data_IF_670471392166
#
_entry.id   IF_670471392166
#
_cell.length_a   1.000
_cell.length_b   1.000
_cell.length_c   1.000
_cell.angle_alpha   90.00
_cell.angle_beta   90.00
_cell.angle_gamma   90.00
#
_symmetry.space_group_name_H-M   'P 1'
#
loop_
_entity.id
_entity.type
_entity.pdbx_description
1 polymer ?
#
# COMPACT_ATOMS: atom_id res chain seq x y z
N UNK A 1 -8.42 11.31 -0.36
CA UNK A 1 -7.13 12.15 -0.67
C UNK A 1 -5.84 11.32 -0.36
N UNK A 2 -5.14 11.66 -1.23
CA UNK A 2 -3.73 10.35 -1.46
C UNK A 2 -2.88 11.83 -1.11
N UNK A 3 -2.66 11.68 0.11
CA UNK A 3 -1.72 12.50 1.44
C UNK A 3 -0.48 12.60 0.78
N UNK A 4 -0.01 11.19 0.31
CA UNK A 4 1.49 10.84 0.33
C UNK A 4 2.08 11.59 -1.30
N UNK A 5 1.05 11.62 -2.66
CA UNK A 5 1.01 12.08 -3.55
C UNK A 5 1.32 13.54 -3.22
N UNK A 6 0.71 14.52 -2.02
CA UNK A 6 0.96 15.66 -2.32
C UNK A 6 2.31 15.38 -1.23
N UNK A 7 2.46 15.02 -0.57
CA UNK A 7 3.48 14.69 -0.06
C UNK A 7 4.93 15.05 -0.71
N UNK A 8 4.78 14.31 -1.89
CA UNK A 8 6.17 14.31 -2.60
C UNK A 8 7.04 15.41 -3.36
N UNK A 9 6.01 16.43 -3.55
CA UNK A 9 6.46 18.40 -3.57
C UNK A 9 7.17 18.76 -2.48
N UNK A 10 6.38 18.52 -1.18
CA UNK A 10 7.36 18.66 -0.25
C UNK A 10 8.50 18.03 0.52
N UNK A 11 8.65 16.61 0.04
CA UNK A 11 9.71 15.68 0.23
C UNK A 11 10.87 16.59 -0.92
N UNK A 12 10.80 16.90 -2.13
CA UNK A 12 11.43 17.19 -3.22
C UNK A 12 12.09 18.33 -2.47
N UNK A 13 10.96 19.53 -1.73
CA UNK A 13 11.80 21.29 -1.59
C UNK A 13 12.83 20.24 -0.28
N UNK A 14 12.17 19.48 0.67
CA UNK A 14 13.19 19.61 1.66
C UNK A 14 14.96 18.72 1.46
N UNK A 15 14.46 18.00 0.27
CA UNK A 15 16.08 17.64 0.12
C UNK A 15 16.55 18.63 -0.42
N UNK A 16 16.35 19.78 -1.15
CA UNK A 16 16.73 20.82 -1.77
C UNK A 16 17.55 21.85 -0.66
N UNK A 17 16.33 22.01 -0.18
CA UNK A 17 16.47 22.98 1.42
C UNK A 17 17.51 22.13 2.16
N UNK A 18 17.58 21.27 2.40
CA UNK A 18 19.26 20.44 3.29
C UNK A 18 20.54 20.92 2.50
N UNK A 19 20.36 20.38 0.78
CA UNK A 19 21.50 20.70 0.32
C UNK A 19 22.20 22.34 0.61
N UNK A 20 20.97 23.01 0.32
CA UNK A 20 21.33 24.42 0.19
C UNK A 20 21.77 25.03 1.57
N UNK A 21 21.31 24.97 2.74
CA UNK A 21 22.03 24.94 4.67
C UNK A 21 23.09 23.93 4.37
N UNK A 22 23.43 23.01 3.97
CA UNK A 22 24.63 22.56 4.04
C UNK A 22 25.54 23.28 3.30
N UNK A 23 25.46 24.00 1.81
CA UNK A 23 26.10 24.48 1.26
C UNK A 23 26.78 25.70 1.77
N UNK A 24 25.14 26.73 2.27
CA UNK A 24 25.67 27.63 3.36
C UNK A 24 26.36 28.02 4.50
N UNK A 25 26.09 26.73 5.24
CA UNK A 25 26.94 26.61 6.76
C UNK A 25 28.35 26.05 6.15
N UNK A 26 28.64 25.31 5.37
CA UNK A 26 29.82 24.79 5.09
C UNK A 26 30.25 23.72 5.99
N UNK A 27 29.03 22.74 6.25
CA UNK A 27 28.98 21.69 7.22
C UNK A 27 29.53 20.35 6.46
N UNK A 28 29.39 20.04 4.98
CA UNK A 28 29.70 19.14 4.08
C UNK A 28 29.72 17.67 4.85
N UNK A 29 28.12 17.94 5.53
CA UNK A 29 27.66 16.49 6.27
C UNK A 29 26.27 15.63 5.48
N UNK A 30 26.00 17.00 4.29
CA UNK A 30 25.22 16.37 3.30
C UNK A 30 25.80 15.45 2.33
N UNK A 31 25.04 13.83 2.17
CA UNK A 31 25.55 13.00 1.77
C UNK A 31 24.39 12.39 0.65
N UNK A 32 24.99 12.23 -0.44
CA UNK A 32 24.24 12.16 -1.97
C UNK A 32 23.15 10.56 -1.68
N UNK A 33 24.24 9.61 -1.23
CA UNK A 33 23.87 8.13 -0.59
C UNK A 33 22.96 8.22 -0.10
N UNK A 34 22.73 9.12 1.30
CA UNK A 34 21.66 8.80 2.10
C UNK A 34 20.41 9.12 1.83
N UNK A 35 20.51 10.32 0.62
CA UNK A 35 19.14 10.87 0.05
C UNK A 35 18.94 10.30 -0.94
N UNK A 36 19.38 9.09 -1.56
CA UNK A 36 19.51 8.39 -2.38
C UNK A 36 18.63 6.89 -1.70
N UNK A 37 19.41 6.65 -0.82
CA UNK A 37 18.79 5.04 0.10
C UNK A 37 17.11 5.74 0.80
N UNK A 38 17.07 6.74 1.52
CA UNK A 38 16.01 7.41 1.95
C UNK A 38 14.76 7.36 0.80
N UNK A 39 15.03 8.09 -0.76
CA UNK A 39 14.18 8.20 -1.63
C UNK A 39 13.87 6.69 -2.39
N UNK A 40 14.79 5.71 -2.35
CA UNK A 40 14.45 3.93 -2.62
C UNK A 40 13.81 3.43 -1.32
N UNK A 41 13.79 3.67 -0.25
CA UNK A 41 12.38 3.32 1.06
C UNK A 41 11.52 3.99 0.52
N UNK A 42 11.23 4.56 0.61
CA UNK A 42 10.13 5.17 -0.19
C UNK A 42 9.32 4.88 -1.23
N UNK A 43 10.16 4.53 -2.28
CA UNK A 43 9.77 3.78 -3.24
C UNK A 43 9.23 2.68 -3.03
N UNK A 44 10.10 1.90 -2.55
CA UNK A 44 9.71 0.26 -1.58
C UNK A 44 8.51 0.75 -1.65
N UNK A 45 8.12 1.52 -0.77
CA UNK A 45 7.12 1.44 0.12
C UNK A 45 6.01 1.30 -0.50
N UNK A 46 5.75 2.11 -2.02
CA UNK A 46 4.59 2.67 -2.44
C UNK A 46 4.31 1.47 -3.66
N UNK A 47 5.86 0.66 -4.03
CA UNK A 47 5.61 -0.68 -4.82
C UNK A 47 4.98 -1.77 -4.05
N UNK A 48 5.63 -1.82 -2.91
CA UNK A 48 4.83 -3.07 -2.08
C UNK A 48 3.40 -2.36 -1.52
N UNK A 49 2.57 -1.57 -1.72
CA UNK A 49 1.05 -1.43 -1.47
C UNK A 49 0.53 -1.50 -3.01
N UNK A 50 1.42 -1.48 -4.25
CA UNK A 50 0.85 -2.03 -5.38
C UNK A 50 0.56 -3.32 -5.67
N UNK A 51 1.57 -4.32 -5.32
CA UNK A 51 1.90 -5.76 -5.37
C UNK A 51 0.62 -6.22 -4.16
N UNK A 52 0.73 -5.31 -3.39
CA UNK A 52 -0.10 -6.31 -1.97
C UNK A 52 -1.89 -6.33 -2.65
N UNK A 53 -1.82 -5.13 -3.65
CA UNK A 53 -3.39 -5.09 -4.55
C UNK A 53 -3.38 -6.17 -5.54
N UNK A 54 -2.42 -5.86 -6.44
CA UNK A 54 -2.39 -6.26 -7.58
C UNK A 54 -2.26 -7.84 -7.42
N UNK A 55 -1.71 -8.70 -6.76
CA UNK A 55 -1.24 -9.84 -6.89
C UNK A 55 -2.54 -10.69 -6.40
N UNK A 56 -3.43 -10.14 -4.91
CA UNK A 56 -4.39 -10.91 -4.95
C UNK A 56 -5.50 -10.78 -5.82
N UNK A 57 -5.80 -9.38 -6.69
CA UNK A 57 -7.01 -9.14 -7.66
C UNK A 57 -6.51 -9.72 -8.65
N UNK A 58 -5.04 -10.13 -9.09
CA UNK A 58 -5.04 -11.22 -10.68
C UNK A 58 -5.47 -12.40 -9.91
N UNK A 59 -4.69 -12.71 -8.79
CA UNK A 59 -5.38 -14.36 -8.60
C UNK A 59 -6.65 -14.53 -8.68
N UNK A 60 -7.30 -13.73 -7.62
CA UNK A 60 -8.85 -13.70 -7.98
C UNK A 60 -9.82 -13.82 -9.28
N UNK A 61 -8.98 -12.63 -10.05
CA UNK A 61 -9.76 -12.87 -11.48
C UNK A 61 -9.07 -14.05 -12.29
N UNK A 62 -8.48 -14.65 -11.84
CA UNK A 62 -7.50 -16.05 -13.11
C UNK A 62 -8.69 -17.02 -12.17
N UNK A 63 -9.00 -17.35 -10.94
CA UNK A 63 -9.61 -18.23 -10.13
C UNK A 63 -11.22 -18.23 -10.89
N UNK A 64 -11.56 -16.64 -11.08
CA UNK A 64 -12.84 -16.20 -11.04
C UNK A 64 -13.26 -17.12 -12.59
N UNK A 65 -12.25 -16.73 -13.53
CA UNK A 65 -12.77 -17.18 -14.61
C UNK A 65 -12.11 -18.80 -15.45
N UNK A 66 -11.79 -19.29 -14.38
CA UNK A 66 -11.03 -20.79 -14.86
C UNK A 66 -11.82 -21.66 -13.90
N UNK A 67 -11.81 -21.61 -12.85
CA UNK A 67 -12.40 -22.00 -11.78
C UNK A 67 -13.82 -21.71 -10.90
N UNK A 68 -15.09 -20.53 -11.39
CA UNK A 68 -15.78 -20.29 -10.98
C UNK A 68 -16.49 -21.57 -11.39
N UNK A 69 -17.69 -22.02 -10.53
CA UNK A 69 -18.24 -23.03 -10.12
C UNK A 69 -19.94 -22.71 -10.60
N UNK A 70 -20.03 -21.58 -10.00
CA UNK A 70 -21.36 -21.01 -10.40
C UNK A 70 -21.36 -19.41 -10.79
N UNK A 71 -21.74 -18.64 -11.65
CA UNK A 71 -21.97 -17.32 -11.75
C UNK A 71 -22.87 -16.58 -11.02
N UNK A 72 -22.79 -15.73 -10.32
CA UNK A 72 -24.13 -15.25 -9.26
C UNK A 72 -24.76 -13.81 -10.67
N UNK A 73 -25.79 -13.67 -10.29
CA UNK A 73 -26.13 -12.80 -11.02
C UNK A 73 -26.54 -11.39 -10.31
N UNK A 74 -26.42 -10.49 -10.87
CA UNK A 74 -25.78 -8.80 -10.32
C UNK A 74 -26.94 -8.42 -9.47
N UNK A 75 -27.53 -8.55 -8.76
CA UNK A 75 -28.54 -8.42 -8.18
C UNK A 75 -28.56 -7.64 -6.82
N UNK A 76 -28.94 -6.93 -6.08
CA UNK A 76 -28.95 -6.15 -4.94
C UNK A 76 -28.97 -7.28 -3.96
N UNK A 77 -29.73 -8.43 -4.14
CA UNK A 77 -29.69 -9.72 -2.93
C UNK A 77 -28.39 -9.99 -2.90
N UNK A 78 -27.70 -10.64 -3.92
CA UNK A 78 -26.13 -10.70 -4.41
C UNK A 78 -25.26 -9.54 -3.51
N UNK A 79 -25.00 -8.83 -3.50
CA UNK A 79 -24.51 -7.34 -3.34
C UNK A 79 -25.17 -7.33 -1.25
N UNK A 80 -25.59 -7.58 -1.19
CA UNK A 80 -26.08 -7.58 0.32
C UNK A 80 -26.03 -8.81 0.92
N UNK A 81 -25.67 -9.85 0.50
CA UNK A 81 -25.41 -11.33 1.39
C UNK A 81 -23.63 -11.15 0.94
N UNK A 82 -22.93 -10.34 -0.02
CA UNK A 82 -21.50 -10.59 0.45
C UNK A 82 -20.93 -9.40 1.00
N UNK A 83 -22.10 -8.32 1.04
CA UNK A 83 -21.18 -7.62 2.16
C UNK A 83 -20.83 -7.83 3.95
N UNK A 84 -22.59 -8.73 3.87
CA UNK A 84 -22.96 -9.44 4.75
C UNK A 84 -21.29 -10.64 5.27
N UNK A 85 -21.65 -11.32 4.37
CA UNK A 85 -20.06 -12.21 4.23
C UNK A 85 -18.98 -11.80 4.49
N UNK A 86 -17.91 -10.58 3.71
CA UNK A 86 -17.00 -10.29 3.56
C UNK A 86 -16.84 -9.95 4.96
N UNK A 87 -17.87 -8.80 5.93
CA UNK A 87 -17.85 -8.07 6.96
C UNK A 87 -17.61 -9.27 7.91
N UNK A 88 -18.40 -10.57 7.94
CA UNK A 88 -18.31 -11.92 8.65
C UNK A 88 -16.50 -12.57 8.55
N UNK A 89 -16.25 -12.66 7.45
CA UNK A 89 -14.51 -13.18 7.16
C UNK A 89 -14.10 -12.25 7.65
N UNK A 90 -13.85 -10.87 7.49
CA UNK A 90 -13.03 -9.89 8.07
C UNK A 90 -12.92 -10.05 9.43
N UNK A 91 -14.24 -9.59 10.64
CA UNK A 91 -14.73 -9.95 11.32
C UNK A 91 -13.34 -11.58 12.48
N UNK A 92 -13.48 -12.30 11.43
CA UNK A 92 -13.16 -13.45 12.17
C UNK A 92 -11.40 -13.28 11.75
N UNK A 93 -10.98 -13.30 10.45
CA UNK A 93 -9.86 -12.44 10.70
C UNK A 93 -8.96 -11.77 11.02
N UNK A 94 -9.38 -10.50 12.02
CA UNK A 94 -9.32 -9.80 12.56
C UNK A 94 -9.32 -10.30 13.82
N UNK A 95 -9.78 -11.61 14.43
CA UNK A 95 -10.40 -12.05 15.84
C UNK A 95 -9.05 -13.43 15.62
N UNK A 96 -8.87 -13.90 14.66
CA UNK A 96 -7.60 -14.66 14.91
C UNK A 96 -6.27 -14.11 14.53
N UNK A 97 -6.39 -12.77 14.17
CA UNK A 97 -5.35 -12.26 14.36
C UNK A 97 -4.59 -11.36 16.09
N UNK A 98 -5.68 -11.36 16.78
CA UNK A 98 -5.22 -11.50 18.73
C UNK A 98 -5.52 -12.91 18.99
N UNK A 99 -5.93 -13.86 18.85
CA UNK A 99 -6.32 -15.07 19.01
C UNK A 99 -5.11 -15.97 18.35
N UNK A 100 -4.54 -16.17 17.80
CA UNK A 100 -3.40 -16.42 17.12
C UNK A 100 -2.04 -16.31 17.01
N UNK A 101 -1.58 -15.98 18.02
CA UNK A 101 0.27 -15.52 18.36
C UNK A 101 1.00 -16.05 17.36
N UNK A 102 0.29 -16.62 16.10
CA UNK A 102 1.51 -17.12 14.86
C UNK A 102 2.70 -16.17 14.39
N UNK A 103 2.65 -14.42 14.75
CA UNK A 103 3.40 -13.45 14.28
C UNK A 103 4.13 -12.38 15.62
#
# INVERSE_FOLDING_TARGET
>A
MNYILLAIPFFVLLIGLEVIVDQYKKTGYYRINDSISSMNAGIISRVNVVFRKLIPLAIYVYIEHNFALVELPETIGVWIFAFVLYDFCYYWNHRFGHEINIL
#
